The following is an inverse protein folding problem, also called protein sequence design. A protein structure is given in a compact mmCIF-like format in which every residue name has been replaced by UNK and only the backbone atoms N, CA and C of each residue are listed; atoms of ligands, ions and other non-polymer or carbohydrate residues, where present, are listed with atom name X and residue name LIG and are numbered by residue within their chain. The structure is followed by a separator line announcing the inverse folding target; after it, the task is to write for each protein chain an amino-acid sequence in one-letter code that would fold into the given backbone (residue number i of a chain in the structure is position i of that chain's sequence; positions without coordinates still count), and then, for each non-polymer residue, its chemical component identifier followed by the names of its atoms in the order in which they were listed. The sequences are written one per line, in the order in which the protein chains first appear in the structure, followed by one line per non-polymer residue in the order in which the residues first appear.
data_IF_648493167766
#
_entry.id   IF_648493167766
#
_cell.length_a   1.000
_cell.length_b   1.000
_cell.length_c   1.000
_cell.angle_alpha   90.00
_cell.angle_beta   90.00
_cell.angle_gamma   90.00
#
_symmetry.space_group_name_H-M   'P 1'
#
loop_
_entity.id
_entity.type
_entity.pdbx_description
1 polymer ?
#
# COMPACT_ATOMS: atom_id res chain seq x y z
N UNK A 1 -6.04 23.72 -26.17
CA UNK A 1 -5.91 23.16 -24.79
C UNK A 1 -7.73 22.51 -24.41
N UNK A 2 -7.24 21.60 -23.40
CA UNK A 2 -7.78 20.96 -22.50
C UNK A 2 -8.40 19.23 -22.99
N UNK A 3 -7.15 18.65 -21.71
CA UNK A 3 -7.79 18.07 -20.85
C UNK A 3 -7.76 16.02 -21.07
N UNK A 4 -6.53 15.65 -21.49
CA UNK A 4 -6.28 14.40 -21.10
C UNK A 4 -6.28 14.09 -19.96
N UNK A 5 -8.25 14.04 -19.53
CA UNK A 5 -8.25 13.06 -18.22
C UNK A 5 -7.58 11.85 -18.51
N UNK A 6 -6.48 11.49 -18.17
CA UNK A 6 -5.53 10.52 -17.52
C UNK A 6 -7.13 9.79 -17.36
N UNK A 7 -7.80 8.66 -17.68
CA UNK A 7 -8.90 7.77 -17.57
C UNK A 7 -8.37 7.06 -15.77
N UNK A 8 -8.16 7.73 -15.19
CA UNK A 8 -7.38 6.84 -14.04
C UNK A 8 -8.60 6.40 -13.66
N UNK A 9 -8.84 4.88 -13.58
CA UNK A 9 -9.85 3.94 -13.25
C UNK A 9 -9.70 3.73 -11.54
N UNK A 10 -10.73 4.09 -10.76
CA UNK A 10 -10.47 3.47 -9.30
C UNK A 10 -11.59 2.31 -8.85
N UNK A 11 -11.19 1.72 -8.04
CA UNK A 11 -12.22 0.89 -7.44
C UNK A 11 -12.53 1.72 -6.17
N UNK A 12 -13.85 1.34 -5.94
CA UNK A 12 -14.10 2.73 -4.87
C UNK A 12 -15.42 1.49 -4.23
N UNK A 13 -15.34 1.76 -2.90
CA UNK A 13 -16.54 1.21 -2.20
C UNK A 13 -17.89 2.10 -1.66
N UNK A 14 -18.99 2.25 -2.25
CA UNK A 14 -19.75 3.13 -1.99
C UNK A 14 -20.98 2.09 -0.98
N UNK A 15 -21.32 2.79 0.18
CA UNK A 15 -22.19 2.62 0.71
C UNK A 15 -23.73 3.21 0.48
N UNK A 16 -25.01 2.78 0.20
CA UNK A 16 -26.08 3.30 -0.23
C UNK A 16 -27.06 3.35 1.16
N UNK A 17 -27.14 4.44 1.76
CA UNK A 17 -28.02 4.87 3.16
C UNK A 17 -29.23 4.72 2.94
N UNK A 18 -29.75 4.95 1.76
CA UNK A 18 -31.21 5.37 0.92
C UNK A 18 -32.48 4.10 1.91
N UNK A 19 -31.69 3.42 2.60
CA UNK A 19 -32.99 2.24 2.66
C UNK A 19 -33.46 1.51 1.87
N UNK A 20 -33.49 1.89 0.15
CA UNK A 20 -34.20 1.12 -0.67
C UNK A 20 -33.33 -0.04 -1.46
N UNK A 21 -33.86 -1.42 -1.92
CA UNK A 21 -32.90 -2.01 -2.13
C UNK A 21 -32.26 -1.93 -4.01
N UNK A 22 -32.54 -0.76 -4.82
CA UNK A 22 -31.93 -0.70 -5.80
C UNK A 22 -32.35 1.37 -5.62
N UNK A 23 -30.74 2.14 -5.88
CA UNK A 23 -30.26 3.66 -6.12
C UNK A 23 -29.92 4.08 -7.16
N UNK A 24 -30.05 4.28 -7.78
CA UNK A 24 -29.77 5.02 -9.36
C UNK A 24 -28.84 6.08 -9.41
N UNK A 25 -27.55 5.82 -9.54
CA UNK A 25 -26.33 7.56 -9.22
C UNK A 25 -25.16 7.56 -10.58
N UNK A 26 -24.97 8.04 -11.11
CA UNK A 26 -23.52 8.35 -11.90
C UNK A 26 -23.80 7.04 -12.90
N UNK A 27 -24.95 7.15 -13.52
CA UNK A 27 -24.89 5.70 -14.19
C UNK A 27 -25.08 4.12 -14.33
N UNK A 28 -24.33 4.12 -12.63
CA UNK A 28 -24.70 2.57 -11.78
C UNK A 28 -26.27 2.44 -10.75
N UNK A 29 -26.14 1.45 -10.91
CA UNK A 29 -27.33 0.78 -9.86
C UNK A 29 -26.64 0.11 -8.75
N UNK A 30 -26.60 0.90 -7.48
CA UNK A 30 -26.18 0.56 -6.00
C UNK A 30 -27.15 -0.18 -5.06
N UNK A 31 -26.75 -1.12 -4.88
CA UNK A 31 -27.86 -2.07 -3.97
C UNK A 31 -27.83 -1.36 -2.66
N UNK A 32 -28.43 -2.16 -1.83
CA UNK A 32 -28.64 -1.36 -0.27
C UNK A 32 -27.27 -1.84 0.25
N UNK A 33 -26.74 -1.25 1.32
CA UNK A 33 -25.34 -1.65 1.69
C UNK A 33 -24.02 -0.95 1.06
N UNK A 34 -23.20 -2.25 1.48
CA UNK A 34 -21.99 -1.88 0.55
C UNK A 34 -21.79 -2.71 -0.76
N UNK A 35 -21.54 -1.52 -1.99
CA UNK A 35 -21.40 -2.09 -3.18
C UNK A 35 -19.88 -1.67 -3.91
N UNK A 36 -19.36 -2.85 -4.02
CA UNK A 36 -17.63 -2.47 -4.39
C UNK A 36 -18.01 -2.17 -6.20
N UNK A 37 -17.41 -1.14 -6.49
CA UNK A 37 -17.62 -0.96 -7.76
C UNK A 37 -16.26 -0.58 -8.48
N UNK A 38 -15.70 -1.55 -9.72
CA UNK A 38 -14.71 -1.28 -10.31
C UNK A 38 -15.21 -0.57 -11.50
N UNK A 39 -13.20 0.03 -12.07
CA UNK A 39 -13.67 1.13 -12.96
C UNK A 39 -14.66 2.33 -12.88
N UNK A 40 -14.35 3.37 -11.77
CA UNK A 40 -14.84 4.39 -11.22
C UNK A 40 -14.37 5.55 -12.01
N UNK A 41 -14.92 6.17 -12.68
CA UNK A 41 -14.02 7.70 -12.91
C UNK A 41 -13.88 8.74 -11.81
N UNK A 42 -12.93 9.74 -11.44
CA UNK A 42 -13.33 10.68 -10.84
C UNK A 42 -14.14 11.04 -11.16
N UNK A 43 -14.86 11.55 -11.90
CA UNK A 43 -15.94 12.00 -12.00
C UNK A 43 -17.41 11.35 -11.84
N UNK A 44 -17.25 10.19 -11.70
CA UNK A 44 -18.50 9.60 -10.65
C UNK A 44 -18.08 9.48 -9.56
N UNK A 45 -17.26 9.74 -9.34
CA UNK A 45 -16.71 9.34 -7.22
C UNK A 45 -17.35 11.11 -6.95
N UNK A 46 -17.02 11.99 -7.66
CA UNK A 46 -17.67 12.85 -7.32
C UNK A 46 -18.83 13.19 -6.91
N UNK A 47 -19.61 12.83 -8.03
CA UNK A 47 -21.22 12.57 -7.82
C UNK A 47 -21.63 12.00 -6.83
N UNK A 48 -20.60 10.75 -6.44
CA UNK A 48 -20.93 10.19 -5.50
C UNK A 48 -20.77 10.72 -3.99
N UNK A 49 -19.67 11.38 -4.19
CA UNK A 49 -19.17 11.98 -2.76
C UNK A 49 -20.64 13.54 -2.73
N UNK A 50 -20.70 14.21 -3.64
CA UNK A 50 -21.94 14.78 -3.55
C UNK A 50 -22.91 14.47 -3.29
N UNK A 51 -23.41 12.89 -3.26
CA UNK A 51 -24.62 12.85 -2.46
C UNK A 51 -24.84 12.30 -1.16
N UNK A 52 -25.55 13.06 -0.31
CA UNK A 52 -25.34 12.68 1.32
C UNK A 52 -26.31 11.39 1.44
N UNK A 53 -26.46 10.67 0.46
CA UNK A 53 -27.12 9.62 0.57
C UNK A 53 -25.95 8.34 0.60
N UNK A 54 -25.25 8.96 0.19
CA UNK A 54 -24.28 7.72 -0.33
C UNK A 54 -22.80 7.98 0.59
N UNK A 55 -22.33 7.12 1.14
CA UNK A 55 -21.15 6.99 2.24
C UNK A 55 -19.84 6.21 1.21
N UNK A 56 -18.78 6.77 0.73
CA UNK A 56 -17.98 6.25 0.10
C UNK A 56 -16.89 5.63 1.04
N UNK A 57 -16.80 4.66 1.57
CA UNK A 57 -15.74 4.17 2.29
C UNK A 57 -14.42 3.88 1.52
N UNK A 58 -13.66 3.06 0.69
CA UNK A 58 -12.74 2.79 0.09
C UNK A 58 -12.10 3.70 -1.34
N UNK A 59 -11.20 4.24 -1.70
CA UNK A 59 -10.70 4.81 -2.69
C UNK A 59 -9.79 4.22 -3.00
N UNK A 60 -9.13 3.21 -4.00
CA UNK A 60 -8.32 2.75 -4.14
C UNK A 60 -8.08 2.91 -5.90
N UNK A 61 -7.19 3.77 -6.14
CA UNK A 61 -6.43 3.68 -7.40
C UNK A 61 -6.13 2.75 -8.47
N UNK A 62 -6.58 2.41 -8.96
CA UNK A 62 -6.57 1.17 -9.71
C UNK A 62 -5.14 1.37 -10.87
N UNK A 63 -4.29 0.64 -10.67
CA UNK A 63 -2.69 0.71 -11.17
C UNK A 63 -3.39 0.71 -12.92
N UNK A 64 -2.90 1.68 -13.38
CA UNK A 64 -3.22 1.99 -15.21
C UNK A 64 -1.83 0.43 -15.34
N UNK A 65 -2.63 -0.13 -16.21
CA UNK A 65 -2.29 -1.46 -16.77
C UNK A 65 -0.92 -1.21 -17.87
N UNK A 66 -0.26 0.29 -17.38
CA UNK A 66 0.75 0.53 -18.41
C UNK A 66 2.13 0.09 -17.41
N UNK A 67 2.74 -1.31 -17.56
CA UNK A 67 4.11 -1.97 -17.31
C UNK A 67 5.10 -1.18 -16.62
N UNK A 68 5.30 -0.13 -17.52
CA UNK A 68 6.08 0.90 -17.49
C UNK A 68 6.35 1.89 -16.36
N UNK A 69 5.31 2.17 -15.67
CA UNK A 69 5.08 3.06 -14.51
C UNK A 69 5.37 2.33 -13.08
N UNK A 70 5.43 1.18 -13.02
CA UNK A 70 5.55 0.31 -11.81
C UNK A 70 7.38 0.23 -11.48
N UNK A 71 7.93 0.11 -12.51
CA UNK A 71 9.75 0.25 -12.73
C UNK A 71 10.15 1.74 -12.36
N UNK A 72 9.51 2.85 -12.50
CA UNK A 72 10.13 3.94 -12.31
C UNK A 72 10.02 4.35 -10.83
N UNK A 73 8.56 3.60 -10.28
CA UNK A 73 8.70 3.95 -8.92
C UNK A 73 9.42 3.01 -7.84
N UNK A 74 9.88 2.26 -8.40
CA UNK A 74 10.63 1.77 -7.51
C UNK A 74 11.94 2.34 -7.50
N UNK A 75 12.47 3.22 -8.61
CA UNK A 75 13.66 3.79 -8.87
C UNK A 75 13.65 4.81 -8.15
N UNK A 76 12.67 5.72 -8.00
CA UNK A 76 12.34 6.68 -7.45
C UNK A 76 12.41 6.75 -6.02
N UNK A 77 12.06 5.75 -5.00
CA UNK A 77 11.87 5.55 -3.32
C UNK A 77 13.33 5.26 -2.88
N UNK A 78 14.64 5.09 -3.61
CA UNK A 78 16.04 5.08 -3.40
C UNK A 78 16.66 6.49 -2.90
N UNK A 79 15.78 7.36 -3.63
CA UNK A 79 16.74 8.50 -3.52
C UNK A 79 16.91 10.26 -3.14
N UNK A 80 15.54 9.76 -1.93
CA UNK A 80 14.77 11.39 -1.29
C UNK A 80 15.25 11.28 0.07
N UNK A 81 16.67 10.93 0.85
CA UNK A 81 16.63 11.12 2.38
C UNK A 81 17.29 12.41 2.90
N UNK A 82 16.48 12.95 3.87
CA UNK A 82 16.99 13.66 4.88
C UNK A 82 16.16 15.43 4.72
N UNK A 83 14.90 15.91 5.52
CA UNK A 83 15.72 15.83 7.01
C UNK A 83 14.34 16.25 7.61
N UNK A 84 14.04 15.22 8.79
CA UNK A 84 13.68 15.68 9.95
C UNK A 84 13.22 16.40 10.84
N UNK A 85 12.51 16.04 12.28
CA UNK A 85 12.75 15.10 12.96
C UNK A 85 11.67 14.64 13.87
N UNK A 86 11.84 13.40 14.17
CA UNK A 86 11.65 12.60 15.58
C UNK A 86 11.01 11.33 16.22
N UNK A 87 11.62 10.42 16.32
CA UNK A 87 11.17 8.99 16.75
C UNK A 87 12.64 8.16 16.54
N UNK A 88 13.58 8.22 17.09
CA UNK A 88 14.68 7.29 17.17
C UNK A 88 14.38 5.60 16.22
N UNK A 89 15.23 6.12 14.93
CA UNK A 89 15.37 4.74 14.27
C UNK A 89 16.33 4.10 15.47
N UNK A 90 15.81 3.67 16.07
CA UNK A 90 16.58 1.55 16.01
C UNK A 90 15.43 0.88 15.68
N UNK A 91 16.03 0.86 14.27
CA UNK A 91 15.47 0.02 13.67
C UNK A 91 15.78 -1.63 14.37
N UNK A 92 15.30 -1.68 15.61
CA UNK A 92 15.20 -3.44 16.12
C UNK A 92 14.42 -4.05 15.34
N UNK A 93 14.28 -5.05 15.11
CA UNK A 93 14.08 -6.23 14.67
C UNK A 93 12.73 -6.57 15.26
N UNK A 94 10.88 -6.50 14.68
CA UNK A 94 10.13 -6.73 15.83
C UNK A 94 9.93 -7.44 16.33
N UNK A 95 10.48 -8.47 17.34
CA UNK A 95 10.30 -9.42 18.15
C UNK A 95 9.63 -10.73 17.58
N UNK A 96 8.56 -10.10 17.29
CA UNK A 96 7.26 -11.39 16.27
C UNK A 96 8.16 -11.81 15.20
N UNK A 97 9.63 -11.64 14.52
CA UNK A 97 10.30 -12.19 13.04
C UNK A 97 9.85 -13.53 13.68
N UNK A 98 9.95 -14.60 12.83
CA UNK A 98 10.10 -15.94 12.71
C UNK A 98 11.65 -15.78 12.25
N UNK A 99 11.86 -17.16 12.70
CA UNK A 99 13.23 -17.94 12.60
C UNK A 99 13.53 -17.84 11.05
N UNK A 100 12.55 -18.58 10.16
CA UNK A 100 12.48 -18.01 8.84
C UNK A 100 12.54 -17.44 7.92
N UNK A 101 11.83 -16.20 8.23
CA UNK A 101 11.63 -14.58 8.02
C UNK A 101 12.98 -14.56 8.55
N UNK A 102 13.84 -14.30 9.48
CA UNK A 102 15.27 -14.22 9.66
C UNK A 102 16.09 -14.25 8.90
N UNK A 103 16.23 -15.97 8.44
CA UNK A 103 17.06 -16.01 7.98
C UNK A 103 16.90 -16.16 6.50
N UNK A 104 15.74 -16.02 5.66
CA UNK A 104 15.79 -15.31 4.44
C UNK A 104 16.09 -13.84 4.41
N UNK A 105 15.72 -12.76 5.05
CA UNK A 105 16.34 -11.68 5.30
C UNK A 105 17.96 -11.59 5.07
N UNK A 106 18.59 -12.47 6.08
CA UNK A 106 20.18 -12.62 5.98
C UNK A 106 20.32 -13.01 4.44
N UNK A 107 20.12 -14.14 3.81
CA UNK A 107 20.09 -14.40 2.85
C UNK A 107 20.02 -13.64 1.90
N UNK A 108 19.02 -12.85 1.70
CA UNK A 108 19.15 -11.46 0.38
C UNK A 108 20.30 -10.59 0.52
N UNK A 109 20.69 -10.75 2.20
CA UNK A 109 21.62 -9.93 2.41
C UNK A 109 23.04 -10.04 2.33
N UNK A 110 22.97 -11.20 1.90
CA UNK A 110 24.40 -12.36 1.05
C UNK A 110 25.03 -12.46 2.30
N UNK A 111 24.58 -12.30 3.76
CA UNK A 111 25.10 -12.82 5.20
C UNK A 111 25.12 -14.36 5.51
N UNK A 112 26.28 -14.96 5.33
CA UNK A 112 26.05 -16.49 5.94
C UNK A 112 25.73 -16.86 7.20
N UNK A 113 24.72 -17.31 7.40
CA UNK A 113 24.45 -17.99 8.84
C UNK A 113 24.33 -19.40 9.02
N UNK A 114 24.74 -19.74 10.10
CA UNK A 114 24.86 -21.78 10.54
C UNK A 114 23.33 -21.74 10.54
N UNK A 115 23.23 -22.80 9.94
CA UNK A 115 21.56 -23.41 9.87
C UNK A 115 21.00 -23.80 11.74
N UNK A 116 22.33 -24.09 12.45
CA UNK A 116 21.80 -24.14 14.06
C UNK A 116 22.13 -23.20 14.35
N UNK A 117 22.06 -21.80 13.71
CA UNK A 117 21.73 -20.49 14.58
C UNK A 117 20.47 -20.01 14.61
N UNK A 118 20.36 -20.01 16.59
CA UNK A 118 19.34 -19.97 17.78
C UNK A 118 18.98 -18.29 17.14
N UNK A 119 17.49 -17.78 17.25
CA UNK A 119 16.63 -16.68 16.85
C UNK A 119 17.47 -15.61 17.13
N UNK A 120 17.79 -15.70 18.22
CA UNK A 120 18.84 -14.67 19.29
C UNK A 120 20.02 -14.31 18.07
N UNK A 121 20.75 -15.49 17.57
CA UNK A 121 21.83 -15.39 16.94
C UNK A 121 21.48 -14.58 15.49
N UNK A 122 20.85 -14.81 15.05
CA UNK A 122 20.19 -14.37 13.70
C UNK A 122 19.80 -12.80 14.14
N UNK A 123 19.22 -12.86 15.12
CA UNK A 123 19.15 -11.14 15.21
C UNK A 123 20.05 -10.30 15.60
N UNK A 124 20.70 -10.90 16.11
CA UNK A 124 22.48 -9.97 17.09
C UNK A 124 23.24 -9.76 15.42
N UNK A 125 23.06 -11.11 14.31
CA UNK A 125 23.78 -11.10 13.12
C UNK A 125 23.07 -10.19 12.24
N UNK A 126 21.82 -10.02 12.21
CA UNK A 126 21.28 -9.05 11.07
C UNK A 126 21.40 -7.45 12.07
N UNK A 127 21.51 -7.39 13.23
CA UNK A 127 21.85 -5.97 13.53
C UNK A 127 23.15 -5.60 13.46
N UNK A 128 24.10 -6.75 13.24
CA UNK A 128 25.41 -6.12 13.00
C UNK A 128 25.62 -5.87 11.40
N UNK A 129 24.96 -6.71 11.07
CA UNK A 129 25.12 -6.18 9.35
C UNK A 129 24.16 -5.17 8.88
N UNK A 130 22.98 -4.75 9.73
CA UNK A 130 22.07 -3.05 9.48
C UNK A 130 23.25 -1.94 10.15
N UNK A 131 23.83 -2.47 11.36
CA UNK A 131 24.63 -1.27 12.40
C UNK A 131 26.24 -0.90 11.55
N UNK A 132 25.97 -1.77 10.38
CA UNK A 132 27.54 -1.34 9.36
C UNK A 132 28.55 -1.18 10.46
N UNK A 133 29.60 -2.75 10.51
CA UNK A 133 31.08 -2.43 11.27
C UNK A 133 31.82 -1.11 11.06
N UNK A 134 31.71 -0.31 12.03
CA UNK A 134 32.94 0.20 12.48
C UNK A 134 33.82 -0.43 13.74
N UNK A 135 34.75 -1.32 12.74
CA UNK A 135 36.28 -1.00 13.29
C UNK A 135 36.08 -2.95 13.80
#
# INVERSE_FOLDING_TARGET
MSDKQDENLYQVVVFNKTGKESYRRAGVSLLKGANLLKNVTQAQIEQFKADPRLVLGSQEPMPPESIEETEQRLLSEIHSDHSSPQGASNTALPDDLTVEQIKALLTEQGVHFSKSAKKAELIALWNAAQNGADK
#
